data_IF_154603419977
#
_entry.id   IF_154603419977
#
_cell.length_a   1.000
_cell.length_b   1.000
_cell.length_c   1.000
_cell.angle_alpha   90.00
_cell.angle_beta   90.00
_cell.angle_gamma   90.00
#
_symmetry.space_group_name_H-M   'P 1'
#
loop_
_entity.id
_entity.type
_entity.pdbx_description
1 polymer ?
#
# COMPACT_ATOMS: atom_id res chain seq x y z
N UNK A 1 -33.32 -2.81 122.21
CA UNK A 1 -32.68 -4.40 120.75
C UNK A 1 -32.92 -3.90 119.53
N UNK A 2 -33.64 -3.48 118.69
CA UNK A 2 -33.81 -3.19 116.99
C UNK A 2 -32.58 -2.41 116.70
N UNK A 3 -32.04 -1.29 117.46
CA UNK A 3 -31.29 -0.37 116.84
C UNK A 3 -29.62 -0.94 116.44
N UNK A 4 -29.36 -1.91 117.06
CA UNK A 4 -28.15 -2.81 117.34
C UNK A 4 -28.12 -3.55 116.21
N UNK A 5 -28.98 -3.77 115.74
CA UNK A 5 -29.30 -5.32 114.56
C UNK A 5 -29.77 -4.36 113.76
N UNK A 6 -29.99 -2.88 113.36
CA UNK A 6 -29.79 -1.88 112.04
C UNK A 6 -28.55 -1.29 111.98
N UNK A 7 -27.98 -0.99 112.94
CA UNK A 7 -26.51 -0.72 112.44
C UNK A 7 -25.67 -1.72 112.29
N UNK A 8 -25.71 -2.72 112.61
CA UNK A 8 -24.85 -4.24 112.28
C UNK A 8 -25.14 -4.77 110.35
N UNK A 9 -26.13 -4.37 110.37
CA UNK A 9 -27.08 -4.61 108.95
C UNK A 9 -26.56 -3.55 107.45
N UNK A 10 -26.73 -1.92 108.25
CA UNK A 10 -26.24 -1.25 107.52
C UNK A 10 -24.30 -1.70 107.86
N UNK A 11 -23.53 -2.19 108.33
CA UNK A 11 -22.18 -2.09 108.50
C UNK A 11 -21.88 -3.15 107.58
N UNK A 12 -22.58 -4.12 107.78
CA UNK A 12 -22.57 -5.34 106.55
C UNK A 12 -23.04 -5.33 105.19
N UNK A 13 -24.03 -4.35 104.87
CA UNK A 13 -24.03 -3.93 103.85
C UNK A 13 -23.14 -2.70 103.32
N UNK A 14 -21.98 -2.08 104.26
CA UNK A 14 -21.28 -0.98 104.15
C UNK A 14 -19.91 -2.19 103.07
N UNK A 15 -19.96 -3.14 103.92
CA UNK A 15 -18.57 -3.99 103.91
C UNK A 15 -19.28 -4.60 102.73
N UNK A 16 -20.05 -5.38 102.10
CA UNK A 16 -20.29 -6.20 100.97
C UNK A 16 -20.30 -4.82 99.94
N UNK A 17 -20.76 -3.37 99.87
CA UNK A 17 -20.67 -2.80 98.73
C UNK A 17 -19.26 -2.18 98.53
N UNK A 18 -18.26 -1.76 99.81
CA UNK A 18 -16.91 -1.82 99.84
C UNK A 18 -16.33 -2.91 98.74
N UNK A 19 -16.52 -4.64 99.15
CA UNK A 19 -15.73 -5.24 98.38
C UNK A 19 -16.52 -5.50 97.07
N UNK A 20 -17.55 -5.34 96.88
CA UNK A 20 -18.40 -4.87 95.21
C UNK A 20 -17.29 -3.89 94.47
N UNK A 21 -17.27 -2.84 95.30
CA UNK A 21 -16.31 -1.86 94.62
C UNK A 21 -14.71 -2.27 94.62
N UNK A 22 -14.33 -2.99 95.65
CA UNK A 22 -13.12 -3.16 95.48
C UNK A 22 -12.59 -4.40 94.25
N UNK A 23 -13.98 -4.88 93.91
CA UNK A 23 -14.14 -6.03 92.87
C UNK A 23 -13.79 -5.32 91.53
N UNK A 24 -14.82 -4.64 91.35
CA UNK A 24 -15.02 -3.85 89.89
C UNK A 24 -13.99 -2.79 89.76
N UNK A 25 -13.08 -2.11 90.99
CA UNK A 25 -11.91 -1.41 90.73
C UNK A 25 -10.89 -2.47 90.20
N UNK A 26 -10.67 -3.89 90.81
CA UNK A 26 -9.99 -4.54 90.28
C UNK A 26 -10.02 -5.09 88.96
N UNK A 27 -11.31 -5.36 88.62
CA UNK A 27 -11.63 -5.92 86.80
C UNK A 27 -11.38 -4.56 86.56
N UNK A 28 -12.19 -3.35 86.84
CA UNK A 28 -11.70 -2.01 85.63
C UNK A 28 -9.78 -2.07 85.28
N UNK A 29 -9.10 -2.16 86.84
CA UNK A 29 -7.61 -2.05 86.41
C UNK A 29 -6.93 -3.63 85.81
N UNK A 30 -7.51 -4.59 85.50
CA UNK A 30 -7.08 -5.03 84.95
C UNK A 30 -7.62 -5.29 83.64
N UNK A 31 -8.95 -5.11 82.94
CA UNK A 31 -9.31 -4.33 81.61
C UNK A 31 -8.32 -3.32 81.35
N UNK A 32 -8.16 -2.14 81.79
CA UNK A 32 -7.71 -1.08 81.58
C UNK A 32 -5.82 -1.45 81.16
N UNK A 33 -5.25 -2.66 81.89
CA UNK A 33 -3.75 -3.01 81.85
C UNK A 33 -4.16 -4.38 80.88
N UNK A 34 -4.98 -4.76 80.23
CA UNK A 34 -5.25 -5.35 79.36
C UNK A 34 -5.38 -4.68 77.92
N UNK A 35 -6.16 -3.37 77.86
CA UNK A 35 -6.03 -2.66 76.63
C UNK A 35 -4.92 -1.89 76.49
N UNK A 36 -4.01 -1.49 77.52
CA UNK A 36 -2.46 -1.26 77.25
C UNK A 36 -1.54 -2.48 76.70
N UNK A 37 -1.61 -3.58 76.64
CA UNK A 37 -1.07 -4.47 76.37
C UNK A 37 -0.84 -4.79 74.46
N UNK A 38 -2.00 -4.12 74.19
CA UNK A 38 -1.92 -4.02 72.81
C UNK A 38 -1.26 -3.80 71.76
N UNK A 39 -0.54 -4.35 70.99
CA UNK A 39 0.29 -3.78 69.90
C UNK A 39 -0.38 -2.43 68.79
N UNK A 40 0.48 -1.66 68.37
CA UNK A 40 0.02 -0.60 67.33
C UNK A 40 0.76 -0.92 66.16
N UNK A 41 -0.38 -1.73 65.15
CA UNK A 41 -0.02 -1.99 63.48
C UNK A 41 -0.39 -0.68 62.63
N UNK A 42 0.56 -0.45 62.34
CA UNK A 42 -0.03 0.63 60.68
C UNK A 42 -0.89 -0.50 59.61
N UNK A 43 -1.87 -0.65 59.49
CA UNK A 43 -2.36 -2.05 57.94
C UNK A 43 -2.53 -0.48 56.96
N UNK A 44 -1.70 -0.92 55.97
CA UNK A 44 -2.50 -0.45 54.27
C UNK A 44 -3.02 -1.83 53.70
N UNK A 45 -3.97 -1.51 53.53
CA UNK A 45 -4.89 -2.62 52.83
C UNK A 45 -5.74 -1.54 51.74
N UNK A 46 -5.23 -2.03 50.28
CA UNK A 46 -5.52 -1.47 49.40
C UNK A 46 -5.93 -0.13 48.97
N UNK A 47 -4.14 0.39 49.62
CA UNK A 47 -4.35 1.58 49.33
C UNK A 47 -4.34 2.59 50.47
N UNK A 48 -5.66 2.22 51.43
CA UNK A 48 -6.00 2.94 52.80
C UNK A 48 -5.35 2.05 53.61
N UNK A 49 -4.70 3.65 54.64
CA UNK A 49 -3.73 3.16 55.67
C UNK A 49 -4.68 3.50 56.95
N UNK A 50 -4.79 2.22 57.79
CA UNK A 50 -5.35 2.14 59.48
C UNK A 50 -3.96 2.29 60.52
N UNK A 51 -4.60 2.70 61.41
CA UNK A 51 -4.34 2.48 62.78
C UNK A 51 -4.56 0.93 63.72
N UNK A 52 -4.30 -0.26 63.68
CA UNK A 52 -4.70 -1.29 64.15
C UNK A 52 -4.35 -1.31 65.78
N UNK A 53 -4.96 -1.46 66.60
CA UNK A 53 -4.66 -1.84 67.99
C UNK A 53 -5.34 -3.11 68.45
N UNK A 54 -4.06 -4.56 68.19
CA UNK A 54 -4.32 -5.80 68.23
C UNK A 54 -4.19 -6.55 69.60
N UNK A 55 -4.26 -7.81 70.27
CA UNK A 55 -3.64 -8.81 70.50
C UNK A 55 -2.86 -9.53 69.95
N UNK A 56 -3.48 -10.04 68.78
CA UNK A 56 -2.65 -10.75 67.46
C UNK A 56 -0.90 -11.24 68.01
N UNK A 57 -1.08 -12.38 67.93
CA UNK A 57 0.43 -13.21 67.78
C UNK A 57 1.64 -12.89 66.81
N UNK A 58 0.64 -13.12 65.53
CA UNK A 58 1.11 -13.55 64.17
C UNK A 58 0.69 -12.46 63.40
N UNK A 59 0.79 -11.94 62.13
CA UNK A 59 -0.01 -11.40 60.70
C UNK A 59 -1.09 -12.64 60.40
N UNK A 60 -1.27 -13.67 60.60
CA UNK A 60 -2.18 -14.58 60.16
C UNK A 60 -3.49 -14.11 61.35
N UNK A 61 -3.28 -14.06 62.04
CA UNK A 61 -4.30 -13.90 63.52
C UNK A 61 -3.98 -12.16 63.71
N UNK A 62 -3.31 -11.57 62.97
CA UNK A 62 -4.11 -9.66 63.02
C UNK A 62 -4.83 -9.68 61.69
N UNK A 63 -4.52 -10.25 60.31
CA UNK A 63 -5.24 -10.38 58.91
C UNK A 63 -6.63 -11.19 59.60
N UNK A 64 -6.95 -11.92 60.16
CA UNK A 64 -7.94 -12.72 61.00
C UNK A 64 -9.40 -11.81 61.29
N UNK A 65 -8.55 -10.78 62.42
CA UNK A 65 -9.07 -9.61 63.42
C UNK A 65 -10.11 -9.15 62.09
N UNK A 66 -9.08 -8.87 61.00
CA UNK A 66 -9.92 -7.69 59.90
C UNK A 66 -10.72 -8.34 58.70
N UNK A 67 -10.96 -9.80 59.34
CA UNK A 67 -11.97 -10.14 58.20
C UNK A 67 -10.89 -10.43 56.48
N UNK A 68 -9.69 -10.32 56.46
CA UNK A 68 -8.89 -10.58 55.54
C UNK A 68 -8.48 -12.29 55.67
N UNK A 69 -8.83 -13.00 54.30
CA UNK A 69 -7.77 -14.29 54.14
C UNK A 69 -6.96 -14.05 52.83
N UNK A 70 -5.77 -14.03 53.00
CA UNK A 70 -5.05 -14.14 51.61
C UNK A 70 -5.27 -14.95 51.04
N UNK A 71 -5.22 -14.86 49.58
CA UNK A 71 -5.15 -15.63 48.21
C UNK A 71 -3.78 -16.29 47.39
N UNK A 72 -3.49 -16.87 47.45
CA UNK A 72 -2.50 -17.28 46.56
C UNK A 72 -1.26 -16.35 45.65
N UNK A 73 -2.39 -15.22 44.90
CA UNK A 73 -1.29 -14.70 43.77
C UNK A 73 -1.85 -12.83 44.66
N UNK A 74 -2.30 -12.78 46.52
CA UNK A 74 -2.56 -11.47 47.02
C UNK A 74 -0.41 -10.58 47.26
N UNK A 75 0.01 -9.61 47.54
CA UNK A 75 0.98 -9.65 47.71
C UNK A 75 0.60 -8.80 48.91
N UNK A 76 1.69 -9.76 50.13
CA UNK A 76 1.77 -9.14 51.48
C UNK A 76 2.91 -9.07 51.65
N UNK A 77 3.46 -7.91 52.72
CA UNK A 77 4.82 -7.49 53.14
C UNK A 77 5.54 -8.32 54.04
N UNK A 78 4.69 -9.18 54.83
CA UNK A 78 5.51 -10.03 55.98
C UNK A 78 4.72 -11.58 55.74
N UNK A 79 5.33 -13.06 56.07
CA UNK A 79 4.87 -13.72 56.28
C UNK A 79 4.01 -14.12 57.57
N UNK A 80 3.23 -14.71 56.64
CA UNK A 80 1.73 -15.43 57.89
C UNK A 80 2.14 -15.72 59.21
N UNK A 81 3.20 -15.92 59.65
CA UNK A 81 3.78 -16.93 60.86
C UNK A 81 5.13 -15.81 61.61
N UNK A 82 4.95 -14.52 60.73
CA UNK A 82 6.27 -13.56 61.37
C UNK A 82 5.77 -13.51 62.62
N UNK A 83 5.81 -12.48 63.73
CA UNK A 83 5.01 -12.22 65.10
C UNK A 83 4.82 -10.75 64.82
N UNK A 84 3.93 -10.32 65.34
CA UNK A 84 3.20 -8.68 65.16
C UNK A 84 3.96 -8.33 66.33
N UNK A 85 4.51 -6.83 65.94
CA UNK A 85 5.72 -6.02 66.34
C UNK A 85 4.78 -4.90 66.99
N UNK A 86 4.98 -3.98 67.73
CA UNK A 86 4.97 -1.96 67.72
C UNK A 86 5.41 -1.32 66.92
N UNK A 87 4.48 -0.57 66.42
CA UNK A 87 5.16 0.18 65.52
C UNK A 87 5.71 -0.40 64.00
N UNK A 88 4.74 -1.78 63.73
CA UNK A 88 5.07 -2.50 62.49
C UNK A 88 4.29 -1.91 61.63
N UNK A 89 4.22 -1.77 60.23
CA UNK A 89 3.81 -1.63 58.98
C UNK A 89 3.24 -2.24 58.10
N UNK A 90 2.20 -3.12 58.27
CA UNK A 90 1.67 -3.89 57.07
C UNK A 90 0.79 -3.68 56.27
N UNK A 91 1.60 -3.98 54.76
CA UNK A 91 0.88 -3.73 53.82
C UNK A 91 0.81 -4.90 53.23
N UNK A 92 -1.39 -4.89 52.69
CA UNK A 92 -1.39 -5.95 51.77
C UNK A 92 -2.49 -5.70 50.60
N UNK A 93 -2.49 -6.35 49.40
CA UNK A 93 -3.01 -5.89 48.42
C UNK A 93 -3.49 -7.05 47.75
N UNK A 94 -4.70 -7.13 47.92
CA UNK A 94 -5.35 -8.11 46.92
C UNK A 94 -5.37 -7.68 45.97
N UNK A 95 -4.90 -9.01 44.94
CA UNK A 95 -4.65 -9.27 43.63
C UNK A 95 -6.11 -9.32 42.87
N UNK A 96 -6.25 -8.91 41.74
CA UNK A 96 -6.86 -8.57 40.78
C UNK A 96 -6.98 -9.93 39.84
N UNK A 97 -8.50 -10.89 39.47
CA UNK A 97 -8.24 -11.33 38.01
C UNK A 97 -8.71 -10.59 37.15
N UNK A 98 -7.68 -10.69 36.06
CA UNK A 98 -7.91 -9.64 34.46
C UNK A 98 -7.59 -10.73 33.74
N UNK A 99 -8.24 -11.08 32.24
CA UNK A 99 -8.06 -11.09 30.93
C UNK A 99 -7.22 -11.21 30.09
N UNK A 100 -6.10 -11.50 29.94
CA UNK A 100 -5.35 -10.65 28.71
C UNK A 100 -5.61 -11.71 27.26
N UNK A 101 -5.93 -11.32 26.54
CA UNK A 101 -6.04 -11.99 25.01
C UNK A 101 -5.14 -11.01 23.70
N UNK A 102 -4.31 -12.05 23.30
CA UNK A 102 -2.78 -11.22 22.05
C UNK A 102 -3.85 -11.95 20.66
N UNK A 103 -3.56 -10.75 19.77
CA UNK A 103 -3.92 -11.60 18.37
C UNK A 103 -5.42 -12.33 18.30
N UNK A 104 -6.40 -11.95 19.24
CA UNK A 104 -7.76 -12.44 19.06
C UNK A 104 -7.67 -13.72 19.39
N UNK A 105 -6.80 -14.88 19.07
CA UNK A 105 -7.03 -16.26 18.82
C UNK A 105 -6.44 -16.89 20.39
N UNK A 106 -5.89 -16.29 21.15
CA UNK A 106 -6.00 -16.73 23.04
C UNK A 106 -6.00 -15.53 23.90
N UNK A 107 -6.86 -16.28 24.88
CA UNK A 107 -6.93 -15.12 25.92
C UNK A 107 -6.41 -15.93 27.45
N UNK A 108 -5.91 -15.78 28.42
CA UNK A 108 -5.34 -16.13 29.34
C UNK A 108 -6.10 -15.63 30.59
N UNK A 109 -5.96 -16.07 31.65
CA UNK A 109 -6.61 -15.53 32.79
C UNK A 109 -4.87 -14.99 33.81
N UNK A 110 -4.80 -14.09 34.21
CA UNK A 110 -3.74 -13.63 34.95
C UNK A 110 -4.26 -13.55 36.19
N UNK A 111 -3.51 -13.27 37.76
CA UNK A 111 -3.84 -12.33 38.76
C UNK A 111 -2.50 -11.57 39.08
N UNK A 112 -2.70 -10.58 39.74
CA UNK A 112 -2.18 -9.73 39.74
C UNK A 112 -2.57 -8.20 40.64
N UNK A 113 -1.59 -7.51 41.07
CA UNK A 113 -1.35 -6.62 42.01
C UNK A 113 -1.29 -5.18 41.19
N UNK A 114 -0.69 -5.27 40.22
CA UNK A 114 -0.50 -4.04 39.86
C UNK A 114 -1.87 -3.04 39.63
N UNK A 115 -1.06 -1.48 39.74
CA UNK A 115 -2.15 -0.58 39.56
C UNK A 115 -2.58 -0.22 38.57
N UNK A 116 -2.08 -0.37 37.29
CA UNK A 116 -1.95 0.12 35.82
C UNK A 116 -1.55 -0.72 34.84
N UNK A 117 -2.20 -1.26 33.78
CA UNK A 117 -2.02 -1.71 32.89
C UNK A 117 -0.28 -1.98 32.35
N UNK A 118 0.12 -0.87 32.39
CA UNK A 118 1.76 -0.70 32.16
C UNK A 118 2.53 -1.34 33.11
N UNK A 119 2.41 -1.12 34.52
CA UNK A 119 2.93 -1.93 35.78
C UNK A 119 2.38 -3.44 35.50
N UNK A 120 1.02 -4.23 35.36
CA UNK A 120 0.95 -5.60 34.85
C UNK A 120 1.54 -6.10 33.52
N UNK A 121 1.90 -4.76 32.26
CA UNK A 121 2.49 -5.56 31.65
C UNK A 121 4.24 -6.02 32.03
N UNK A 122 4.59 -5.09 32.92
CA UNK A 122 6.20 -4.73 33.12
C UNK A 122 6.63 -6.18 34.31
N UNK A 123 5.46 -6.25 35.22
CA UNK A 123 5.32 -7.42 36.01
C UNK A 123 5.10 -9.26 35.26
N UNK A 124 4.50 -9.09 34.51
CA UNK A 124 4.45 -10.16 33.80
C UNK A 124 6.06 -10.25 32.49
N UNK A 125 6.52 -8.93 32.28
CA UNK A 125 7.86 -9.22 31.15
C UNK A 125 7.35 -8.96 30.22
N UNK A 126 5.60 -8.61 29.82
CA UNK A 126 5.13 -8.11 28.29
C UNK A 126 5.56 -6.97 27.32
N UNK A 127 6.55 -7.09 26.54
CA UNK A 127 6.77 -5.86 25.81
C UNK A 127 6.44 -5.78 24.62
N UNK A 128 5.46 -4.32 24.46
CA UNK A 128 4.49 -4.59 23.56
C UNK A 128 5.55 -3.07 22.36
N UNK A 129 5.59 -2.82 21.27
CA UNK A 129 5.79 -1.86 20.54
C UNK A 129 4.77 -0.71 20.20
N UNK A 130 5.22 -0.03 20.06
CA UNK A 130 4.87 1.48 19.29
C UNK A 130 3.68 1.69 18.36
N UNK A 131 3.26 0.30 17.77
CA UNK A 131 2.55 -0.09 16.57
C UNK A 131 1.23 -1.41 16.93
N UNK A 132 1.77 -1.87 18.10
CA UNK A 132 1.14 -2.96 18.42
C UNK A 132 -0.45 -2.11 19.09
N UNK A 133 -1.97 -2.58 18.59
CA UNK A 133 -2.49 -2.07 19.44
C UNK A 133 -3.32 -2.51 20.82
N UNK A 134 -3.58 -1.55 21.49
CA UNK A 134 -3.42 -2.36 23.39
C UNK A 134 -4.95 -1.49 23.17
N UNK A 135 -6.14 -2.55 23.36
CA UNK A 135 -7.32 -1.65 24.05
C UNK A 135 -7.63 -1.13 25.52
N UNK A 136 -6.57 -0.84 25.93
CA UNK A 136 -6.69 -0.08 27.27
C UNK A 136 -4.99 0.82 27.32
N UNK A 137 -5.33 2.07 27.46
CA UNK A 137 -4.30 3.07 28.19
C UNK A 137 -3.18 2.64 28.75
N UNK A 138 -1.63 2.27 28.77
CA UNK A 138 -0.55 2.05 29.32
C UNK A 138 -1.14 2.58 30.97
N UNK A 139 -2.06 4.09 31.21
CA UNK A 139 -2.21 4.78 32.64
C UNK A 139 -3.64 3.99 33.31
N UNK A 140 -4.29 3.35 32.41
CA UNK A 140 -5.41 2.64 32.96
C UNK A 140 -5.56 1.91 33.91
N UNK A 141 -6.64 1.89 35.63
CA UNK A 141 -6.58 1.59 36.50
C UNK A 141 -7.26 -0.01 36.42
N UNK A 142 -6.25 -1.23 36.68
CA UNK A 142 -6.54 -2.54 36.75
C UNK A 142 -7.43 -2.26 38.14
N UNK A 143 -8.48 -3.37 37.17
CA UNK A 143 -9.93 -3.62 37.77
C UNK A 143 -10.25 -5.13 37.61
N UNK A 144 -11.02 -5.85 38.72
CA UNK A 144 -11.58 -7.35 39.25
C UNK A 144 -12.44 -7.62 37.21
N UNK A 145 -11.88 -8.78 36.65
CA UNK A 145 -12.70 -9.19 35.66
C UNK A 145 -12.24 -7.91 34.62
N UNK A 146 -11.24 -7.71 34.31
CA UNK A 146 -10.33 -6.35 33.29
C UNK A 146 -10.28 -7.13 31.88
N UNK A 147 -10.74 -7.11 30.81
CA UNK A 147 -10.66 -7.89 29.77
C UNK A 147 -9.81 -6.53 29.09
N UNK A 148 -8.14 -6.90 28.37
CA UNK A 148 -7.46 -6.26 27.87
C UNK A 148 -7.02 -7.42 26.34
N UNK A 149 -7.48 -6.42 25.45
CA UNK A 149 -7.23 -7.34 24.06
C UNK A 149 -5.68 -6.14 23.86
N UNK A 150 -5.15 -7.01 22.94
CA UNK A 150 -3.83 -6.50 22.39
C UNK A 150 -3.86 -7.03 21.02
N UNK A 151 -3.36 -6.41 19.78
CA UNK A 151 -3.06 -6.74 18.64
C UNK A 151 -1.43 -6.88 18.11
N UNK A 152 -0.92 -7.37 17.71
CA UNK A 152 0.73 -7.70 17.63
C UNK A 152 0.40 -6.71 16.56
N UNK A 153 1.67 -5.94 15.77
CA UNK A 153 1.70 -5.07 14.35
C UNK A 153 3.05 -5.87 14.19
N UNK A 154 2.45 -6.47 12.60
CA UNK A 154 3.38 -6.91 11.75
C UNK A 154 3.56 -6.34 10.47
N UNK A 155 5.03 -7.08 9.62
CA UNK A 155 5.05 -6.17 8.41
C UNK A 155 4.00 -7.11 7.20
N UNK A 156 3.54 -6.92 6.97
CA UNK A 156 2.99 -7.56 5.20
C UNK A 156 3.56 -6.97 4.27
N UNK A 157 3.53 -7.48 3.10
CA UNK A 157 3.99 -7.33 1.84
C UNK A 157 2.71 -6.90 0.56
N UNK A 158 2.52 -5.84 0.22
CA UNK A 158 1.48 -5.40 -0.52
C UNK A 158 2.21 -5.29 -1.62
N UNK A 159 1.51 -5.50 -2.89
CA UNK A 159 1.61 -4.78 -4.22
C UNK A 159 0.18 -4.43 -4.67
N UNK A 160 0.31 -3.57 -4.96
CA UNK A 160 -1.21 -2.68 -6.00
C UNK A 160 -0.52 -2.10 -6.87
N UNK A 161 -1.49 -2.84 -8.62
CA UNK A 161 -1.08 -2.37 -9.78
C UNK A 161 0.17 -2.56 -9.89
N UNK A 162 1.40 -3.33 -9.51
CA UNK A 162 2.67 -3.04 -9.37
C UNK A 162 3.53 -2.25 -8.31
N UNK A 163 3.22 -1.27 -8.25
CA UNK A 163 3.75 -0.43 -7.16
C UNK A 163 3.51 -1.64 -5.29
N UNK A 164 4.90 -1.83 -5.10
CA UNK A 164 5.03 -2.97 -4.38
C UNK A 164 5.86 -2.56 -2.55
N UNK A 165 5.23 -2.82 -1.61
CA UNK A 165 5.61 -1.83 -0.11
C UNK A 165 5.74 -3.07 0.55
N UNK A 166 6.35 -2.79 1.82
CA UNK A 166 6.03 -3.53 3.21
C UNK A 166 5.37 -2.46 4.14
N UNK A 167 4.23 -2.64 4.37
CA UNK A 167 3.68 -1.78 5.56
C UNK A 167 3.20 -2.51 6.91
N UNK A 168 3.28 -2.07 8.07
CA UNK A 168 2.67 -2.27 9.18
C UNK A 168 1.61 -1.84 9.39
N UNK A 169 0.57 -3.27 9.55
CA UNK A 169 -0.65 -3.33 10.43
C UNK A 169 -1.04 -4.47 11.43
N UNK A 170 -2.09 -3.87 12.30
CA UNK A 170 -2.48 -5.14 13.58
C UNK A 170 -3.46 -5.64 12.66
N UNK A 171 -4.42 -5.76 10.87
CA UNK A 171 -5.05 -6.42 10.29
C UNK A 171 -4.98 -7.77 10.81
N UNK A 172 -5.92 -8.17 10.77
CA UNK A 172 -6.17 -10.13 10.77
C UNK A 172 -6.81 -10.88 9.72
N UNK A 173 -7.41 -9.89 8.86
CA UNK A 173 -7.44 -10.67 7.59
C UNK A 173 -6.93 -9.34 6.38
N UNK A 174 -7.25 -10.09 5.13
CA UNK A 174 -6.90 -9.02 4.26
C UNK A 174 -8.12 -7.77 3.55
N UNK A 175 -9.55 -8.13 3.88
CA UNK A 175 -10.07 -7.07 3.79
C UNK A 175 -9.98 -5.54 4.93
N UNK A 176 -9.73 -6.56 6.41
CA UNK A 176 -9.33 -5.36 7.53
C UNK A 176 -8.17 -4.49 6.73
N UNK A 177 -6.51 -5.04 5.92
CA UNK A 177 -6.18 -4.27 5.82
C UNK A 177 -6.45 -3.60 4.74
N UNK A 178 -7.01 -4.11 3.68
CA UNK A 178 -7.34 -2.92 2.22
C UNK A 178 -7.98 -1.84 2.90
N UNK A 179 -9.39 -1.75 4.01
CA UNK A 179 -9.91 -0.73 4.39
C UNK A 179 -8.94 -0.22 5.46
N UNK A 180 -7.77 -0.40 5.97
CA UNK A 180 -7.13 0.10 7.01
C UNK A 180 -6.16 1.36 5.95
N UNK A 181 -5.41 0.65 4.88
CA UNK A 181 -4.83 1.49 3.94
C UNK A 181 -5.63 2.18 3.12
N UNK A 182 -6.94 2.13 3.08
CA UNK A 182 -7.68 2.61 1.86
C UNK A 182 -7.85 1.87 0.25
N UNK A 183 -7.76 0.77 0.35
CA UNK A 183 -7.31 0.34 -1.03
C UNK A 183 -8.93 -0.11 -1.21
N UNK A 184 -9.75 0.08 -2.81
CA UNK A 184 -10.97 0.00 -2.84
C UNK A 184 -10.66 -1.25 -3.80
N UNK A 185 -11.00 -2.19 -3.98
CA UNK A 185 -11.50 -3.15 -5.56
C UNK A 185 -12.47 -2.64 -6.39
N UNK A 186 -12.27 -3.38 -7.03
CA UNK A 186 -13.50 -2.95 -8.42
C UNK A 186 -13.57 -4.25 -9.25
N UNK A 187 -15.03 -3.52 -9.96
CA UNK A 187 -15.42 -5.21 -10.14
C UNK A 187 -14.84 -6.37 -11.11
N UNK A 188 -13.94 -5.69 -11.59
CA UNK A 188 -12.35 -6.37 -12.37
C UNK A 188 -11.30 -6.81 -12.01
N UNK A 189 -10.79 -5.85 -10.76
CA UNK A 189 -9.77 -6.20 -9.96
C UNK A 189 -9.56 -7.90 -9.40
N UNK A 190 -8.46 -8.36 -9.47
CA UNK A 190 -8.01 -9.82 -8.89
C UNK A 190 -7.15 -10.08 -8.07
N UNK A 191 -7.49 -10.15 -6.87
CA UNK A 191 -7.04 -10.39 -5.27
C UNK A 191 -6.29 -11.64 -5.51
N UNK A 192 -4.95 -12.05 -4.98
CA UNK A 192 -4.56 -13.44 -4.97
C UNK A 192 -4.98 -14.51 -3.76
N UNK A 193 -5.70 -13.48 -2.56
CA UNK A 193 -5.75 -14.19 -1.34
C UNK A 193 -7.11 -13.95 -1.46
N UNK A 194 -8.42 -14.78 -0.58
CA UNK A 194 -9.71 -14.23 -0.06
C UNK A 194 -9.62 -13.23 0.79
N UNK A 195 -10.43 -12.14 0.65
CA UNK A 195 -10.63 -10.92 0.97
C UNK A 195 -10.79 -11.45 2.98
N UNK A 196 -11.54 -12.10 3.36
CA UNK A 196 -12.01 -13.54 4.43
C UNK A 196 -10.36 -14.39 4.93
N UNK A 197 -9.51 -14.01 4.37
CA UNK A 197 -8.38 -15.09 4.63
C UNK A 197 -7.45 -14.15 5.53
N UNK A 198 -7.08 -15.05 6.44
CA UNK A 198 -6.68 -14.88 7.87
C UNK A 198 -4.98 -13.98 7.40
N UNK A 199 -4.75 -13.24 7.56
CA UNK A 199 -3.22 -12.55 7.49
C UNK A 199 -2.19 -12.70 8.84
N UNK A 200 -0.77 -12.87 7.81
CA UNK A 200 0.12 -13.00 8.37
C UNK A 200 1.30 -12.25 7.45
N UNK A 201 2.73 -12.22 8.11
CA UNK A 201 3.65 -11.56 7.64
C UNK A 201 4.57 -12.35 6.38
N UNK A 202 4.53 -13.41 6.31
CA UNK A 202 4.82 -14.39 5.37
C UNK A 202 3.77 -14.21 4.01
N UNK A 203 2.39 -13.97 4.30
CA UNK A 203 1.97 -13.56 3.31
C UNK A 203 2.35 -12.17 2.11
N UNK A 204 1.71 -12.11 0.90
CA UNK A 204 1.72 -11.41 0.50
C UNK A 204 0.17 -10.95 -0.39
N UNK A 205 -0.30 -9.76 -0.66
CA UNK A 205 -1.17 -9.15 -0.59
C UNK A 205 -0.70 -9.06 -2.01
N UNK A 206 -1.49 -9.04 -3.28
CA UNK A 206 -1.14 -8.97 -4.64
C UNK A 206 -2.48 -8.83 -5.19
N UNK A 207 -2.80 -7.17 -5.84
CA UNK A 207 -3.70 -7.13 -6.07
C UNK A 207 -3.82 -6.23 -8.02
N UNK A 208 -4.02 -7.24 -8.95
CA UNK A 208 -3.75 -7.18 -9.73
C UNK A 208 -5.03 -5.91 -10.49
N UNK A 209 -5.02 -4.77 -10.80
CA UNK A 209 -5.91 -4.04 -11.14
C UNK A 209 -5.83 -4.31 -12.78
N UNK A 210 -7.37 -4.11 -13.14
CA UNK A 210 -7.91 -4.74 -14.22
C UNK A 210 -8.87 -3.50 -15.05
N UNK A 211 -8.13 -2.99 -16.24
CA UNK A 211 -9.03 -2.18 -16.92
C UNK A 211 -9.79 -2.75 -17.80
N UNK A 212 -11.20 -2.48 -18.62
CA UNK A 212 -11.07 -3.07 -19.89
C UNK A 212 -11.61 -1.61 -20.69
N UNK A 213 -11.37 -1.46 -21.97
CA UNK A 213 -11.20 -0.36 -22.50
C UNK A 213 -11.42 -0.36 -23.95
N UNK A 214 -11.43 0.43 -25.09
CA UNK A 214 -11.99 -0.12 -26.09
C UNK A 214 -10.96 0.66 -27.29
N UNK A 215 -9.70 0.22 -27.93
CA UNK A 215 -9.47 0.87 -28.98
C UNK A 215 -9.45 0.64 -30.28
N UNK A 216 -9.78 1.91 -31.12
CA UNK A 216 -10.23 2.19 -32.41
C UNK A 216 -9.01 2.24 -33.48
N UNK A 217 -9.18 1.30 -34.39
CA UNK A 217 -8.00 1.69 -35.15
C UNK A 217 -8.45 1.75 -36.74
N UNK A 218 -7.77 2.85 -37.30
CA UNK A 218 -8.63 2.70 -38.94
C UNK A 218 -6.98 2.40 -39.50
N UNK A 219 -7.81 1.59 -40.49
CA UNK A 219 -6.90 0.70 -41.58
C UNK A 219 -7.05 0.81 -42.96
N UNK A 220 -6.13 1.20 -44.02
CA UNK A 220 -6.28 1.51 -45.28
C UNK A 220 -6.48 -0.01 -45.98
N UNK A 221 -7.31 -0.13 -46.97
CA UNK A 221 -7.42 -1.17 -47.80
C UNK A 221 -6.72 -0.71 -49.23
N UNK A 222 -5.91 -1.71 -49.66
CA UNK A 222 -5.44 -1.40 -50.98
C UNK A 222 -5.98 -1.93 -51.89
N UNK A 223 -6.46 -1.09 -52.71
CA UNK A 223 -6.88 -1.37 -54.51
C UNK A 223 -6.91 -2.89 -54.77
N UNK A 224 -7.23 -3.38 -55.98
CA UNK A 224 -7.17 -4.26 -56.79
C UNK A 224 -6.70 -3.60 -58.31
N UNK A 225 -6.28 -4.00 -59.15
CA UNK A 225 -5.94 -3.62 -60.24
C UNK A 225 -6.06 -4.48 -61.59
N UNK A 226 -7.07 -4.26 -62.18
CA UNK A 226 -7.94 -5.06 -63.38
C UNK A 226 -6.88 -4.42 -64.78
N UNK A 227 -6.45 -5.14 -65.73
CA UNK A 227 -6.00 -4.86 -66.83
C UNK A 227 -6.87 -6.01 -67.97
N UNK A 228 -7.46 -4.57 -68.75
CA UNK A 228 -8.31 -4.70 -69.90
C UNK A 228 -7.78 -4.79 -71.20
N UNK A 229 -7.70 -5.65 -72.20
CA UNK A 229 -6.94 -5.27 -73.38
C UNK A 229 -7.57 -4.48 -73.81
N UNK A 230 -7.16 -3.65 -75.23
CA UNK A 230 -6.93 -2.35 -75.76
C UNK A 230 -6.49 -2.77 -77.33
N UNK A 231 -7.47 -2.91 -77.98
CA UNK A 231 -7.08 -2.82 -79.59
C UNK A 231 -6.55 -1.48 -80.54
N UNK A 232 -7.01 -0.14 -79.68
CA UNK A 232 -6.76 0.95 -79.86
C UNK A 232 -5.26 1.21 -79.76
N UNK A 233 -4.55 0.96 -78.42
CA UNK A 233 -2.82 1.14 -78.21
C UNK A 233 -2.36 -0.13 -78.94
N UNK A 234 -0.90 0.68 -78.69
CA UNK A 234 0.14 -0.03 -79.54
C UNK A 234 0.78 -1.08 -78.30
N UNK A 235 0.93 -2.44 -79.19
CA UNK A 235 1.06 -3.76 -78.20
C UNK A 235 2.10 -3.63 -77.03
N UNK A 236 1.68 -3.55 -76.30
CA UNK A 236 2.53 -3.71 -74.76
C UNK A 236 2.59 -2.35 -74.26
N UNK A 237 2.08 -1.04 -74.65
CA UNK A 237 1.86 0.32 -74.41
C UNK A 237 0.75 -0.16 -72.85
N UNK A 238 1.16 0.53 -71.82
CA UNK A 238 -0.05 0.60 -70.19
C UNK A 238 -0.39 2.11 -70.85
N UNK A 239 -1.75 2.21 -70.43
CA UNK A 239 -2.37 3.50 -69.95
C UNK A 239 -3.37 3.20 -68.84
N UNK A 240 -3.45 4.23 -67.39
CA UNK A 240 -4.46 4.11 -66.53
C UNK A 240 -5.78 4.53 -67.04
N UNK A 241 -6.89 3.92 -67.04
CA UNK A 241 -8.14 4.45 -67.36
C UNK A 241 -9.01 4.89 -66.49
N UNK A 242 -9.08 4.45 -65.31
CA UNK A 242 -9.33 4.48 -63.76
C UNK A 242 -8.25 4.59 -63.02
N UNK A 243 -7.90 5.41 -62.23
CA UNK A 243 -7.55 5.16 -61.00
C UNK A 243 -7.94 4.52 -60.03
N UNK A 244 -7.01 3.86 -59.31
CA UNK A 244 -7.43 3.21 -58.09
C UNK A 244 -7.57 4.19 -56.87
N UNK A 245 -8.34 3.71 -55.91
CA UNK A 245 -8.31 4.70 -54.49
C UNK A 245 -8.25 3.59 -53.79
N UNK A 246 -7.71 3.82 -52.56
CA UNK A 246 -7.71 3.03 -51.14
C UNK A 246 -9.05 3.22 -50.57
N UNK A 247 -9.51 1.74 -49.60
CA UNK A 247 -10.01 1.86 -49.03
C UNK A 247 -9.81 2.18 -47.13
N UNK A 248 -10.84 2.15 -46.66
CA UNK A 248 -10.56 2.56 -45.43
C UNK A 248 -11.59 1.92 -44.33
N UNK A 249 -10.98 1.13 -43.22
CA UNK A 249 -11.78 0.15 -42.26
C UNK A 249 -11.33 0.81 -41.05
N UNK A 250 -12.53 0.82 -40.18
CA UNK A 250 -12.66 1.29 -38.67
C UNK A 250 -12.50 -0.60 -38.13
N UNK A 251 -11.74 -0.88 -37.48
CA UNK A 251 -11.45 -2.19 -36.37
C UNK A 251 -11.53 -1.13 -34.68
N UNK A 252 -12.63 -1.90 -34.09
CA UNK A 252 -12.89 -1.65 -32.79
C UNK A 252 -12.34 -3.14 -32.18
N UNK A 253 -11.47 -2.57 -31.35
CA UNK A 253 -11.06 -4.00 -30.38
C UNK A 253 -11.56 -3.25 -28.38
N UNK A 254 -12.08 -4.63 -28.14
CA UNK A 254 -11.77 -4.75 -26.77
C UNK A 254 -10.67 -4.99 -26.28
N UNK A 255 -10.05 -4.40 -25.29
CA UNK A 255 -8.22 -4.33 -24.88
C UNK A 255 -8.48 -4.45 -23.38
N UNK A 256 -7.99 -5.63 -22.92
CA UNK A 256 -8.23 -5.96 -21.15
C UNK A 256 -6.52 -5.49 -21.29
N UNK A 257 -6.29 -4.63 -19.90
CA UNK A 257 -5.12 -3.89 -19.59
C UNK A 257 -5.31 -4.48 -18.19
N UNK A 258 -3.96 -5.34 -17.30
CA UNK A 258 -3.54 -5.86 -16.26
C UNK A 258 -2.16 -5.07 -16.32
N UNK A 259 -2.60 -4.31 -15.08
CA UNK A 259 -1.63 -3.57 -13.98
C UNK A 259 -0.92 -2.13 -14.91
N UNK A 260 -1.82 -1.82 -16.25
CA UNK A 260 -1.28 -1.50 -17.32
C UNK A 260 -0.72 -1.50 -18.14
N UNK A 261 -1.02 -2.57 -18.56
CA UNK A 261 0.06 -3.65 -19.25
C UNK A 261 -0.82 -4.50 -19.96
N UNK A 262 -0.94 -3.90 -22.05
CA UNK A 262 -2.05 -4.78 -22.60
C UNK A 262 -1.74 -6.28 -22.45
N UNK A 263 -3.14 -7.03 -21.80
CA UNK A 263 -2.88 -8.69 -20.99
C UNK A 263 -3.78 -9.14 -22.98
N UNK A 264 -5.23 -8.62 -23.12
CA UNK A 264 -5.41 -9.53 -24.48
C UNK A 264 -5.96 -8.16 -25.35
N UNK A 265 -6.48 -8.66 -26.35
CA UNK A 265 -7.24 -7.61 -27.09
C UNK A 265 -8.20 -8.91 -28.35
N UNK A 266 -9.38 -8.64 -27.91
CA UNK A 266 -10.33 -8.91 -29.22
C UNK A 266 -11.24 -7.83 -29.64
N UNK A 267 -11.11 -8.49 -31.30
CA UNK A 267 -11.81 -7.84 -32.31
C UNK A 267 -13.64 -7.60 -32.35
N UNK A 268 -14.35 -6.73 -31.76
CA UNK A 268 -15.57 -6.84 -31.14
C UNK A 268 -16.20 -6.51 -32.17
N UNK A 269 -15.75 -5.74 -33.68
CA UNK A 269 -16.33 -4.88 -35.05
C UNK A 269 -15.35 -4.60 -35.83
N UNK A 270 -15.89 -4.85 -37.41
CA UNK A 270 -15.26 -4.03 -38.16
C UNK A 270 -15.83 -3.41 -38.97
N UNK A 271 -15.98 -1.97 -39.43
CA UNK A 271 -16.72 -1.19 -40.07
C UNK A 271 -16.24 -1.22 -41.49
N UNK A 272 -16.86 -1.09 -42.88
CA UNK A 272 -15.95 -0.45 -43.86
C UNK A 272 -16.71 0.93 -44.09
N UNK A 273 -15.68 2.05 -43.77
CA UNK A 273 -16.42 3.44 -43.89
C UNK A 273 -15.66 4.04 -45.51
N UNK A 274 -15.36 3.21 -46.11
CA UNK A 274 -14.85 3.31 -47.49
C UNK A 274 -14.34 2.31 -48.22
N UNK A 275 -14.89 1.91 -49.75
CA UNK A 275 -14.53 0.86 -50.72
C UNK A 275 -13.61 1.41 -51.38
N UNK A 276 -12.95 0.33 -51.14
CA UNK A 276 -11.60 0.54 -52.04
C UNK A 276 -11.99 0.11 -53.81
N UNK A 277 -11.50 1.28 -54.57
CA UNK A 277 -11.77 1.51 -55.95
C UNK A 277 -10.80 0.77 -56.75
N UNK A 278 -11.49 -0.07 -57.80
CA UNK A 278 -10.37 -0.89 -58.50
C UNK A 278 -9.52 0.15 -59.54
N UNK A 279 -7.77 0.21 -59.57
CA UNK A 279 -7.47 0.84 -60.77
C UNK A 279 -7.39 0.28 -61.98
N UNK A 280 -8.19 0.80 -62.99
CA UNK A 280 -8.33 0.02 -64.28
C UNK A 280 -7.00 0.63 -65.27
N UNK A 281 -6.48 -0.71 -65.77
CA UNK A 281 -5.30 -0.53 -66.63
C UNK A 281 -5.47 -1.27 -67.98
N UNK A 282 -5.67 0.03 -68.61
CA UNK A 282 -5.83 -0.45 -70.59
C UNK A 282 -4.12 -1.04 -71.06
N UNK A 283 -4.21 -2.10 -71.41
CA UNK A 283 -2.67 -3.52 -71.84
C UNK A 283 -3.34 -3.03 -73.89
N UNK A 284 -2.21 -2.52 -74.47
CA UNK A 284 -2.46 -2.06 -75.48
C UNK A 284 -2.02 -3.97 -76.40
N UNK A 285 -2.95 -3.85 -77.42
CA UNK A 285 -2.61 -5.12 -78.51
C UNK A 285 -2.54 -5.03 -79.43
N UNK A 286 -2.43 -3.88 -80.17
CA UNK A 286 -2.17 -3.70 -81.51
C UNK A 286 -1.15 -3.71 -82.05
N UNK A 287 -0.95 -4.76 -82.95
CA UNK A 287 0.83 -4.87 -84.05
C UNK A 287 0.62 -3.85 -85.42
N UNK A 288 1.94 -3.03 -85.10
CA UNK A 288 1.67 -1.97 -85.95
C UNK A 288 2.48 -2.87 -87.34
N UNK A 289 2.54 -3.09 -88.65
CA UNK A 289 3.43 -3.74 -89.25
C UNK A 289 4.77 -2.51 -89.92
N UNK A 290 5.64 -3.00 -89.24
CA UNK A 290 7.11 -2.48 -89.11
C UNK A 290 7.43 -2.62 -91.10
N UNK A 291 7.69 -1.83 -91.51
CA UNK A 291 8.08 -1.84 -92.91
C UNK A 291 9.44 -2.11 -92.77
N UNK A 292 10.23 -2.49 -93.88
CA UNK A 292 11.90 -2.80 -93.64
C UNK A 292 12.46 -2.02 -94.60
N UNK A 293 13.48 -1.44 -93.86
CA UNK A 293 14.90 -0.67 -94.66
C UNK A 293 16.31 -1.68 -93.99
N UNK A 294 16.89 -1.56 -94.59
CA UNK A 294 18.61 -1.69 -93.89
C UNK A 294 19.57 -1.28 -94.44
N UNK A 295 20.91 -0.65 -93.55
CA UNK A 295 22.32 -0.27 -93.81
C UNK A 295 22.48 0.93 -94.93
N UNK A 296 23.35 1.48 -95.02
CA UNK A 296 25.00 0.97 -94.36
C UNK A 296 25.68 2.31 -94.40
N UNK A 297 26.92 2.03 -93.23
CA UNK A 297 27.90 2.87 -93.44
C UNK A 297 28.11 4.67 -93.51
N UNK A 298 29.40 5.44 -93.23
CA UNK A 298 30.46 4.88 -92.15
C UNK A 298 31.25 6.30 -92.45
N UNK A 299 32.26 6.54 -91.32
CA UNK A 299 32.66 6.17 -90.28
C UNK A 299 34.04 7.31 -89.65
N UNK A 300 34.35 6.55 -88.46
CA UNK A 300 35.67 7.35 -88.07
C UNK A 300 35.42 8.83 -87.15
N UNK A 301 36.38 9.10 -85.87
CA UNK A 301 37.93 8.38 -85.58
C UNK A 301 37.73 9.16 -84.44
N UNK A 302 38.67 8.41 -83.79
CA UNK A 302 39.41 8.71 -82.13
C UNK A 302 39.40 9.48 -81.08
N UNK A 303 40.09 9.62 -79.53
CA UNK A 303 40.82 8.30 -79.79
C UNK A 303 41.17 8.63 -77.97
N UNK A 304 42.08 7.58 -77.31
CA UNK A 304 42.27 7.35 -75.72
C UNK A 304 41.48 7.53 -74.85
N UNK A 305 41.20 6.86 -73.44
CA UNK A 305 42.66 6.19 -72.91
C UNK A 305 42.07 5.49 -71.93
N UNK A 306 42.71 4.07 -71.26
CA UNK A 306 42.91 3.64 -69.70
C UNK A 306 42.28 4.29 -68.81
N UNK A 307 42.42 3.51 -67.84
CA UNK A 307 42.21 2.32 -67.67
C UNK A 307 41.26 1.47 -66.42
N UNK A 308 41.42 -0.03 -65.86
CA UNK A 308 40.73 -0.40 -64.75
C UNK A 308 40.73 0.25 -63.42
N UNK A 309 40.47 -0.25 -62.88
CA UNK A 309 39.12 -1.69 -62.58
C UNK A 309 38.21 -1.70 -61.62
N UNK A 310 37.54 -2.61 -61.54
CA UNK A 310 36.75 -3.09 -60.01
C UNK A 310 35.68 -2.40 -59.35
N UNK A 311 34.51 -3.63 -58.25
CA UNK A 311 33.72 -3.55 -57.98
C UNK A 311 32.32 -2.40 -57.89
N UNK A 312 31.52 -3.55 -57.95
CA UNK A 312 29.81 -3.53 -58.05
C UNK A 312 29.73 -2.26 -57.08
N UNK A 313 28.35 -1.41 -57.30
CA UNK A 313 27.23 -1.08 -56.23
C UNK A 313 25.86 -0.80 -57.38
N UNK A 314 24.79 -1.57 -56.72
CA UNK A 314 23.65 -1.67 -57.51
C UNK A 314 22.91 -0.71 -56.42
N UNK A 315 22.95 0.68 -57.16
CA UNK A 315 21.89 1.26 -56.54
C UNK A 315 20.96 1.92 -56.79
N UNK A 316 20.21 0.66 -56.17
CA UNK A 316 18.00 0.83 -55.62
C UNK A 316 17.95 1.82 -54.83
N UNK A 317 17.42 2.94 -55.81
CA UNK A 317 16.38 3.87 -55.03
C UNK A 317 15.43 2.98 -54.63
N UNK A 318 15.42 2.48 -53.15
CA UNK A 318 14.07 2.59 -52.46
C UNK A 318 13.17 3.89 -52.01
N UNK A 319 12.20 3.81 -52.43
CA UNK A 319 11.09 4.51 -51.72
C UNK A 319 10.39 3.79 -50.94
N UNK A 320 10.35 3.62 -49.56
CA UNK A 320 10.51 3.12 -48.59
C UNK A 320 9.16 3.94 -47.83
N UNK A 321 8.19 3.77 -48.49
CA UNK A 321 6.51 4.21 -47.47
C UNK A 321 7.30 3.32 -46.37
N UNK A 322 7.76 4.05 -44.99
CA UNK A 322 7.80 3.42 -43.95
C UNK A 322 6.27 2.91 -43.20
N UNK A 323 6.20 1.82 -43.07
CA UNK A 323 5.19 0.99 -41.86
C UNK A 323 5.21 2.55 -40.76
N UNK A 324 4.48 2.95 -40.13
CA UNK A 324 4.12 3.47 -38.95
C UNK A 324 4.64 3.01 -37.58
N UNK A 325 5.84 2.12 -37.29
CA UNK A 325 6.49 1.31 -36.26
C UNK A 325 5.72 1.88 -34.91
N UNK A 326 4.65 1.68 -34.52
CA UNK A 326 4.24 1.12 -32.97
C UNK A 326 4.81 0.76 -31.55
N UNK A 327 4.80 1.19 -30.93
CA UNK A 327 5.55 1.01 -29.78
C UNK A 327 4.48 1.31 -28.14
N UNK A 328 4.46 0.44 -27.54
CA UNK A 328 4.02 1.04 -26.22
C UNK A 328 4.94 1.44 -24.90
N UNK A 329 5.11 2.47 -24.59
CA UNK A 329 6.04 2.86 -24.06
C UNK A 329 5.22 3.59 -22.67
N UNK A 330 6.37 3.38 -21.41
CA UNK A 330 5.74 3.99 -20.30
C UNK A 330 6.08 5.66 -20.25
N UNK A 331 5.03 6.61 -20.34
CA UNK A 331 5.37 7.88 -20.41
C UNK A 331 5.54 8.66 -19.01
N UNK A 332 6.04 9.33 -18.54
CA UNK A 332 6.18 10.50 -17.11
C UNK A 332 5.70 11.64 -18.95
N UNK A 333 5.31 13.10 -17.80
CA UNK A 333 5.40 14.48 -18.29
C UNK A 333 6.53 15.51 -17.36
N UNK A 334 6.98 16.03 -18.21
CA UNK A 334 8.27 17.22 -17.86
C UNK A 334 8.00 18.55 -17.71
N UNK A 335 8.20 19.28 -17.49
CA UNK A 335 8.37 20.95 -17.43
C UNK A 335 9.59 21.73 -17.41
N UNK A 336 9.68 22.78 -18.25
CA UNK A 336 11.35 23.54 -18.38
C UNK A 336 11.32 24.53 -17.59
N UNK A 337 10.56 24.41 -16.52
CA UNK A 337 10.62 25.60 -15.52
C UNK A 337 10.75 24.98 -14.35
N UNK A 338 11.80 24.34 -13.96
CA UNK A 338 12.27 23.56 -13.33
C UNK A 338 13.21 24.16 -12.29
N UNK A 339 14.40 24.31 -11.11
CA UNK A 339 14.53 24.84 -10.33
C UNK A 339 16.44 23.99 -11.34
N UNK A 340 17.30 24.89 -12.42
CA UNK A 340 18.12 24.36 -12.44
C UNK A 340 18.76 24.25 -13.84
N UNK A 341 16.87 24.14 -14.70
CA UNK A 341 16.81 23.86 -15.75
C UNK A 341 16.81 24.54 -16.79
N UNK A 342 17.88 24.53 -17.61
CA UNK A 342 17.79 25.27 -18.96
C UNK A 342 16.97 25.73 -19.96
N UNK A 343 16.07 24.90 -19.90
CA UNK A 343 14.56 25.15 -20.85
C UNK A 343 15.06 25.07 -22.44
N UNK A 344 16.39 24.56 -22.30
CA UNK A 344 16.80 24.04 -24.11
C UNK A 344 16.96 22.37 -24.20
N UNK A 345 16.51 21.40 -25.42
CA UNK A 345 16.25 20.51 -25.57
C UNK A 345 17.88 19.81 -25.92
N UNK A 346 18.19 18.65 -26.18
CA UNK A 346 19.16 17.77 -26.74
C UNK A 346 19.24 17.98 -27.95
N UNK A 347 17.98 18.05 -28.58
CA UNK A 347 18.31 18.89 -30.32
C UNK A 347 18.05 20.79 -30.41
N UNK A 348 18.64 21.30 -29.52
CA UNK A 348 18.41 22.64 -29.42
C UNK A 348 17.04 23.66 -29.09
N UNK A 349 15.76 22.87 -28.77
CA UNK A 349 14.39 23.37 -28.90
C UNK A 349 14.40 24.57 -27.80
N UNK A 350 14.42 25.77 -28.05
CA UNK A 350 14.13 26.69 -26.49
C UNK A 350 12.85 26.31 -26.40
N UNK A 351 12.26 25.56 -25.13
CA UNK A 351 10.65 24.94 -24.75
C UNK A 351 10.23 26.56 -23.82
N UNK A 352 11.40 27.13 -23.67
CA UNK A 352 10.86 28.37 -22.67
C UNK A 352 10.19 29.40 -23.40
N UNK A 353 10.69 29.38 -24.91
CA UNK A 353 10.55 30.65 -26.00
C UNK A 353 9.07 29.77 -26.74
N UNK A 354 9.14 28.61 -26.72
CA UNK A 354 7.92 27.42 -27.64
C UNK A 354 7.15 27.10 -26.35
N UNK A 355 6.38 27.45 -25.13
CA UNK A 355 6.03 26.80 -24.13
C UNK A 355 4.89 25.76 -24.39
N UNK A 356 4.29 25.81 -25.75
CA UNK A 356 3.35 24.93 -26.34
C UNK A 356 3.38 24.14 -27.52
N UNK A 357 5.19 23.65 -27.42
CA UNK A 357 6.01 23.17 -28.52
C UNK A 357 6.04 21.73 -28.50
N UNK A 358 5.17 21.07 -29.15
CA UNK A 358 5.49 19.05 -28.68
C UNK A 358 6.03 18.40 -28.81
N UNK A 359 7.27 18.57 -27.57
CA UNK A 359 8.36 17.87 -27.88
C UNK A 359 8.26 16.85 -26.98
N UNK A 360 8.99 14.96 -27.06
CA UNK A 360 9.05 14.38 -26.15
C UNK A 360 10.89 13.48 -26.42
N UNK A 361 10.94 13.23 -24.78
CA UNK A 361 12.14 12.93 -24.27
C UNK A 361 12.00 11.61 -24.79
N UNK A 362 13.28 10.92 -25.43
CA UNK A 362 13.48 9.34 -25.29
C UNK A 362 14.58 8.71 -25.21
N UNK A 363 14.64 7.38 -25.60
CA UNK A 363 16.22 6.94 -25.44
C UNK A 363 16.17 6.86 -27.56
N UNK A 364 17.63 7.64 -27.84
CA UNK A 364 17.83 7.40 -29.11
C UNK A 364 18.06 6.15 -30.17
N UNK A 365 18.53 4.96 -29.42
CA UNK A 365 18.42 3.23 -29.81
C UNK A 365 17.12 3.25 -29.92
N UNK A 366 15.71 3.39 -29.49
CA UNK A 366 14.54 3.34 -29.92
C UNK A 366 13.51 3.89 -30.76
N UNK A 367 13.90 5.25 -30.44
CA UNK A 367 13.32 6.35 -31.16
C UNK A 367 14.42 7.46 -31.74
N UNK A 368 14.51 7.42 -33.04
CA UNK A 368 16.00 8.45 -33.19
C UNK A 368 15.52 9.87 -33.21
N UNK A 369 16.27 10.57 -32.45
CA UNK A 369 16.13 12.35 -32.25
C UNK A 369 16.01 12.62 -34.12
N UNK A 370 14.90 13.77 -33.61
CA UNK A 370 14.45 14.63 -34.86
C UNK A 370 12.83 13.72 -35.63
N UNK A 371 12.88 12.45 -35.50
CA UNK A 371 11.90 11.75 -35.38
C UNK A 371 10.38 12.24 -34.78
N UNK A 372 9.69 12.35 -35.77
CA UNK A 372 7.81 12.85 -35.84
C UNK A 372 7.67 11.80 -35.13
N UNK A 373 6.68 11.94 -34.02
CA UNK A 373 5.89 11.21 -33.63
C UNK A 373 4.47 11.02 -32.93
N UNK A 374 3.53 10.36 -32.81
CA UNK A 374 2.05 10.46 -32.51
C UNK A 374 2.24 9.63 -30.99
N UNK A 375 1.91 10.26 -29.97
CA UNK A 375 1.35 10.20 -28.60
C UNK A 375 0.14 9.80 -28.41
N UNK A 376 -0.76 8.58 -27.60
CA UNK A 376 -1.51 8.74 -27.21
C UNK A 376 -1.85 9.86 -26.15
N UNK A 377 -3.37 10.52 -25.94
CA UNK A 377 -3.61 11.06 -25.42
C UNK A 377 -2.52 12.63 -25.17
N UNK A 378 -1.27 12.80 -26.18
CA UNK A 378 -0.43 13.93 -25.84
C UNK A 378 -0.37 14.50 -27.54
N UNK A 379 -0.91 13.33 -28.14
CA UNK A 379 -1.04 13.95 -29.71
C UNK A 379 0.38 14.07 -30.79
N UNK A 380 0.87 14.26 -31.74
CA UNK A 380 1.91 14.80 -32.56
C UNK A 380 2.71 15.32 -32.04
N UNK A 381 3.62 15.25 -31.91
CA UNK A 381 5.60 15.41 -31.03
C UNK A 381 6.48 15.19 -31.95
N UNK A 382 7.69 15.82 -31.66
CA UNK A 382 8.99 15.74 -31.97
C UNK A 382 9.89 15.02 -30.94
N UNK A 383 10.67 13.82 -31.61
CA UNK A 383 11.45 13.23 -30.60
C UNK A 383 12.85 14.34 -30.39
N UNK A 384 12.95 15.44 -29.56
CA UNK A 384 13.53 16.16 -29.33
C UNK A 384 14.32 16.92 -28.42
N UNK A 385 14.26 15.51 -27.25
CA UNK A 385 15.04 15.73 -26.04
C UNK A 385 15.52 14.39 -25.48
N UNK A 386 16.77 13.98 -24.64
CA UNK A 386 17.31 13.24 -23.79
C UNK A 386 17.11 13.22 -22.41
N UNK A 387 16.61 12.10 -21.57
CA UNK A 387 17.25 12.35 -20.19
C UNK A 387 17.49 11.14 -19.29
N UNK A 388 18.54 11.09 -18.26
CA UNK A 388 19.33 10.34 -17.67
C UNK A 388 18.50 9.18 -17.47
N UNK A 389 17.43 9.41 -17.11
CA UNK A 389 16.36 7.99 -16.53
C UNK A 389 15.43 8.16 -17.71
N UNK A 390 15.65 8.39 -18.95
CA UNK A 390 14.35 8.08 -20.38
C UNK A 390 15.86 7.19 -21.35
N UNK A 391 15.61 5.28 -21.05
CA UNK A 391 16.11 4.54 -21.53
C UNK A 391 15.33 3.21 -21.68
N UNK A 392 14.84 2.96 -23.60
CA UNK A 392 14.58 1.60 -23.35
C UNK A 392 13.01 1.93 -23.69
N UNK A 393 11.58 1.67 -23.49
CA UNK A 393 10.73 1.83 -23.28
C UNK A 393 9.89 3.05 -22.79
N UNK A 394 11.01 4.03 -21.92
CA UNK A 394 10.28 5.03 -21.27
C UNK A 394 10.82 6.23 -22.30
N UNK A 395 9.38 7.31 -22.36
CA UNK A 395 9.34 8.58 -22.84
C UNK A 395 8.78 9.49 -21.89
N UNK A 396 9.86 10.89 -21.99
CA UNK A 396 8.71 12.06 -20.78
C UNK A 396 8.82 13.14 -21.86
N UNK A 397 7.17 13.34 -21.53
CA UNK A 397 5.95 14.13 -22.73
C UNK A 397 6.43 15.80 -21.75
N UNK A 398 6.70 16.98 -22.46
CA UNK A 398 7.06 17.89 -22.47
C UNK A 398 5.60 18.47 -22.07
N UNK A 399 5.39 19.57 -20.78
CA UNK A 399 4.00 19.96 -21.24
C UNK A 399 4.19 21.63 -20.20
N UNK A 400 3.35 22.41 -20.76
CA UNK A 400 3.79 24.16 -20.40
C UNK A 400 4.02 24.54 -18.82
N UNK A 401 2.97 23.39 -17.68
CA UNK A 401 3.39 23.53 -16.91
C UNK A 401 3.13 22.44 -15.77
N UNK A 402 3.47 22.42 -14.23
CA UNK A 402 3.18 21.28 -13.68
C UNK A 402 2.27 21.25 -12.95
N UNK A 403 0.67 21.73 -13.37
CA UNK A 403 -0.81 21.00 -13.50
C UNK A 403 -0.59 20.05 -14.53
N UNK A 404 -0.43 20.49 -15.65
CA UNK A 404 -0.45 19.18 -16.82
C UNK A 404 0.34 18.32 -16.51
N UNK A 405 2.11 18.29 -15.83
CA UNK A 405 2.92 17.50 -15.29
C UNK A 405 1.69 16.21 -14.72
N UNK A 406 0.97 17.09 -13.46
CA UNK A 406 0.66 16.17 -12.34
C UNK A 406 -0.63 15.73 -12.67
N UNK A 407 -1.46 16.26 -14.22
CA UNK A 407 -2.87 15.64 -14.54
C UNK A 407 -2.28 14.69 -15.45
N UNK A 408 -1.52 14.44 -16.36
CA UNK A 408 -0.55 13.52 -16.85
C UNK A 408 0.11 12.30 -16.34
N UNK A 409 0.62 12.49 -15.21
CA UNK A 409 0.67 11.25 -14.18
C UNK A 409 2.07 10.93 -14.86
N UNK A 410 1.97 9.36 -14.59
CA UNK A 410 3.06 8.42 -15.14
C UNK A 410 1.81 7.41 -15.29
N UNK A 411 2.26 6.85 -16.72
CA UNK A 411 0.65 6.01 -17.25
C UNK A 411 1.73 5.29 -18.96
N UNK A 412 1.02 4.11 -19.52
CA UNK A 412 1.75 3.40 -20.40
C UNK A 412 1.18 4.52 -21.32
N UNK A 413 1.72 4.88 -22.75
CA UNK A 413 1.11 4.97 -23.88
C UNK A 413 1.15 4.22 -25.44
N UNK A 414 0.64 4.64 -26.53
CA UNK A 414 0.45 3.81 -27.79
C UNK A 414 1.40 5.03 -28.42
N UNK A 415 2.84 4.86 -29.10
CA UNK A 415 3.81 5.72 -29.65
C UNK A 415 3.68 5.29 -31.03
N UNK A 416 3.58 5.69 -32.08
CA UNK A 416 3.78 5.78 -33.32
C UNK A 416 4.51 6.78 -33.98
N UNK A 417 5.77 6.04 -34.79
CA UNK A 417 6.70 6.59 -35.03
C UNK A 417 6.67 6.48 -36.52
N UNK A 418 6.54 8.16 -37.01
CA UNK A 418 6.08 8.61 -38.62
C UNK A 418 7.30 8.84 -39.38
N UNK A 419 8.08 8.92 -39.19
CA UNK A 419 9.34 9.17 -39.78
C UNK A 419 11.12 9.56 -38.99
#
# INVERSE_FOLDING_TARGET
MKIGNLLKSAISHMMVWATVIAVLCIAFLVTVSYEATKASVQVTQNGQKELIRTHADTIDELLSELDVTVQPHDELSHNLSDPVEYGMDVTYIASKSINLAIDRNHTEEYYTTASTVEEFFEQEGLEFNKRDEVSHNPDALIKEGMNIEVQQAFQVTVNDGGESGRIWTTASTVDELLQEEGITLNELDELNLSEEEDLSSDKKVMITRVEKVTDIVEEEVDFTVETKKDDSLPKGEKKVVSSGEKGLITKEYEVILKNGEEASRELIKETVEQESKTEVVALGTKVEKKATAAASSSSNSSSSSRSTSSQASTTVSRNDTSEAKTLYMHATAYTANCAGCSGITATGINLKANPNQKVVAVDPSVIPLGSRVWVEGYGYAVAGDTGGAINGNRIDLFVPSRSEALKFGSRNVKVKILD
#
